data_IF_170155440163
#
_entry.id   IF_170155440163
#
_cell.length_a   1.000
_cell.length_b   1.000
_cell.length_c   1.000
_cell.angle_alpha   90.00
_cell.angle_beta   90.00
_cell.angle_gamma   90.00
#
_symmetry.space_group_name_H-M   'P 1'
#
loop_
_entity.id
_entity.type
_entity.pdbx_description
1 polymer ?
#
# COMPACT_ATOMS: atom_id res chain seq x y z
N UNK A 1 25.91 13.50 16.43
CA UNK A 1 26.24 12.29 17.12
C UNK A 1 27.30 12.16 16.03
N UNK A 2 28.38 12.14 16.92
CA UNK A 2 30.29 11.81 16.51
C UNK A 2 30.50 10.05 16.22
N UNK A 3 30.82 9.68 15.36
CA UNK A 3 31.11 8.61 14.96
C UNK A 3 32.70 8.29 14.53
N UNK A 4 33.75 7.86 15.82
CA UNK A 4 34.67 7.24 15.02
C UNK A 4 34.99 6.04 14.19
N UNK A 5 35.78 6.76 13.14
CA UNK A 5 36.40 5.23 12.13
C UNK A 5 37.25 4.01 12.58
N UNK A 6 36.46 2.91 12.75
CA UNK A 6 37.43 1.63 13.52
C UNK A 6 38.24 1.16 12.44
N UNK A 7 39.47 0.44 12.73
CA UNK A 7 40.12 -0.41 11.79
C UNK A 7 39.92 -0.85 10.73
N UNK A 8 40.02 -0.94 9.59
CA UNK A 8 39.95 -1.87 8.17
C UNK A 8 38.41 -0.80 7.84
N UNK A 9 38.45 0.45 7.65
CA UNK A 9 37.14 1.61 6.93
C UNK A 9 37.08 0.84 5.48
N UNK A 10 35.65 0.68 5.26
CA UNK A 10 34.73 0.60 4.23
C UNK A 10 35.24 1.54 3.14
N UNK A 11 35.52 1.09 2.00
CA UNK A 11 36.24 1.99 1.38
C UNK A 11 35.41 3.71 1.18
N UNK A 12 34.48 3.53 1.13
CA UNK A 12 33.14 4.75 1.24
C UNK A 12 32.67 5.13 1.84
N UNK A 13 32.36 6.21 2.10
CA UNK A 13 32.00 7.40 3.47
C UNK A 13 30.34 6.41 3.68
N UNK A 14 29.42 6.14 2.77
CA UNK A 14 28.21 5.74 3.20
C UNK A 14 28.09 4.35 3.46
N UNK A 15 29.33 3.54 3.08
CA UNK A 15 29.30 2.16 3.82
C UNK A 15 30.08 2.03 4.90
N UNK A 16 31.22 2.60 5.06
CA UNK A 16 31.38 2.85 6.16
C UNK A 16 30.99 3.45 7.59
N UNK A 17 29.78 4.58 7.27
CA UNK A 17 28.87 4.93 7.94
C UNK A 17 27.68 3.98 8.66
N UNK A 18 27.19 3.51 7.36
CA UNK A 18 26.35 2.07 7.61
C UNK A 18 26.71 0.69 8.51
N UNK A 19 28.24 0.45 8.59
CA UNK A 19 29.14 0.01 9.63
C UNK A 19 29.45 0.04 10.92
N UNK A 20 29.25 1.24 11.15
CA UNK A 20 29.70 2.07 12.09
C UNK A 20 28.96 2.79 13.19
N UNK A 21 27.85 3.29 12.75
CA UNK A 21 26.70 4.09 13.51
C UNK A 21 25.82 2.95 13.87
N UNK A 22 25.64 2.94 15.04
CA UNK A 22 25.05 2.15 15.98
C UNK A 22 23.41 1.79 15.54
N UNK A 23 22.99 0.49 15.82
CA UNK A 23 21.50 -0.01 15.16
C UNK A 23 20.63 1.30 16.52
N UNK A 24 20.75 1.19 17.50
CA UNK A 24 20.22 2.11 17.96
C UNK A 24 19.54 3.69 17.52
N UNK A 25 20.76 4.13 16.50
CA UNK A 25 20.23 5.47 16.08
C UNK A 25 19.26 5.26 14.70
N UNK A 26 19.06 4.07 14.34
CA UNK A 26 17.81 3.84 13.78
C UNK A 26 18.35 4.08 11.93
N UNK A 27 19.38 4.46 11.90
CA UNK A 27 20.11 5.44 10.33
C UNK A 27 20.17 4.42 9.26
N UNK A 28 19.46 4.05 8.27
CA UNK A 28 19.33 3.08 7.25
C UNK A 28 20.38 3.70 6.09
N UNK A 29 21.50 2.64 5.72
CA UNK A 29 22.25 3.27 4.56
C UNK A 29 21.61 4.48 3.70
N UNK A 30 20.49 4.14 3.21
CA UNK A 30 19.76 5.41 2.41
C UNK A 30 19.42 6.23 2.91
N UNK A 31 19.65 6.48 4.44
CA UNK A 31 19.39 7.42 5.18
C UNK A 31 20.55 8.80 5.36
N UNK A 32 21.72 7.59 5.66
CA UNK A 32 22.67 8.28 5.58
C UNK A 32 23.64 8.50 4.26
N UNK A 33 23.47 8.17 3.05
CA UNK A 33 23.74 8.11 2.27
C UNK A 33 22.87 10.22 1.75
N UNK A 34 20.99 10.24 1.73
CA UNK A 34 20.81 11.27 2.02
C UNK A 34 21.39 12.29 2.68
N UNK A 35 21.52 11.75 4.24
CA UNK A 35 22.58 13.17 4.68
C UNK A 35 23.45 13.61 4.83
N UNK A 36 24.47 12.51 3.89
CA UNK A 36 25.84 13.35 3.21
C UNK A 36 25.47 14.25 1.84
N UNK A 37 24.44 13.86 1.13
CA UNK A 37 24.16 14.42 -0.01
C UNK A 37 23.39 15.44 0.62
N UNK A 38 22.69 15.88 1.45
CA UNK A 38 21.96 17.16 2.00
C UNK A 38 23.23 18.16 2.53
N UNK A 39 24.38 17.52 2.67
CA UNK A 39 25.90 18.43 3.99
C UNK A 39 25.30 18.54 5.09
N UNK A 40 24.78 17.45 5.72
CA UNK A 40 24.30 17.17 7.37
C UNK A 40 25.52 16.83 7.38
N UNK A 41 26.57 15.63 6.76
CA UNK A 41 27.37 14.92 7.45
C UNK A 41 28.69 15.98 7.28
N UNK A 42 29.74 15.93 7.94
CA UNK A 42 31.09 16.43 8.46
C UNK A 42 32.13 15.43 8.68
N UNK A 43 33.42 15.29 7.89
CA UNK A 43 34.47 14.30 8.19
C UNK A 43 35.66 15.11 8.79
N UNK A 44 36.22 14.89 9.90
CA UNK A 44 37.14 15.98 10.59
C UNK A 44 36.94 17.35 10.52
N UNK A 45 35.67 17.79 10.76
CA UNK A 45 35.20 18.91 11.05
C UNK A 45 35.19 19.70 9.31
N UNK A 46 34.77 19.06 8.46
CA UNK A 46 34.93 20.08 7.61
C UNK A 46 33.23 18.91 6.27
N UNK A 47 32.76 19.92 6.29
CA UNK A 47 31.20 18.77 5.40
C UNK A 47 31.50 18.78 4.44
N UNK A 48 31.24 17.50 3.97
CA UNK A 48 30.98 16.73 2.88
C UNK A 48 29.85 16.13 2.54
N UNK A 49 29.76 16.65 0.77
CA UNK A 49 28.56 15.99 0.08
C UNK A 49 29.03 14.93 -0.62
N UNK A 50 29.73 14.00 -0.58
CA UNK A 50 30.67 13.03 -0.99
C UNK A 50 30.34 11.65 -0.31
N UNK A 51 29.21 10.88 -1.13
CA UNK A 51 29.35 9.17 -0.53
C UNK A 51 30.55 8.68 -0.67
N UNK A 52 30.88 9.45 -1.42
CA UNK A 52 32.49 7.92 -1.93
C UNK A 52 33.34 8.52 -1.15
N UNK A 53 33.73 9.23 -0.60
CA UNK A 53 34.88 9.97 0.42
C UNK A 53 35.51 8.63 0.91
N UNK A 54 36.92 8.84 0.80
CA UNK A 54 37.38 7.90 1.15
C UNK A 54 38.25 8.30 2.64
N UNK A 55 38.10 7.47 3.44
CA UNK A 55 38.19 7.23 5.26
C UNK A 55 39.13 6.62 5.53
N UNK A 56 40.22 6.82 7.03
CA UNK A 56 41.32 6.13 6.89
C UNK A 56 40.53 6.10 8.85
N UNK A 57 41.52 4.63 9.19
CA UNK A 57 41.00 4.79 10.78
C UNK A 57 41.82 5.89 11.25
N UNK A 58 40.30 6.50 12.68
CA UNK A 58 40.84 7.57 13.47
C UNK A 58 40.09 8.76 12.88
N UNK A 59 39.22 8.52 12.07
CA UNK A 59 38.75 9.81 11.29
C UNK A 59 37.09 10.22 11.54
N UNK A 60 37.24 10.95 12.15
CA UNK A 60 36.15 11.90 12.78
C UNK A 60 34.76 12.26 11.95
N UNK A 61 33.88 11.12 12.34
CA UNK A 61 32.78 11.91 11.17
C UNK A 61 31.29 12.44 12.32
N UNK A 62 31.05 13.12 11.92
CA UNK A 62 29.87 14.21 13.04
C UNK A 62 28.70 14.19 11.34
N UNK A 63 27.87 13.31 12.16
CA UNK A 63 26.42 13.28 11.60
C UNK A 63 25.44 14.84 12.34
N UNK A 64 25.01 15.47 11.54
CA UNK A 64 23.64 16.15 11.91
C UNK A 64 22.34 15.65 11.67
N UNK A 65 21.71 15.00 12.59
CA UNK A 65 20.67 14.43 12.29
C UNK A 65 19.92 15.28 12.64
N UNK A 66 18.71 16.79 11.52
CA UNK A 66 18.42 17.14 11.66
C UNK A 66 16.97 15.76 12.38
N UNK A 67 16.71 16.05 13.87
CA UNK A 67 15.20 15.97 14.06
C UNK A 67 14.30 15.68 13.24
N UNK A 68 13.79 15.16 12.24
CA UNK A 68 12.79 14.88 11.45
C UNK A 68 11.40 16.24 12.09
N UNK A 69 11.53 16.92 11.18
CA UNK A 69 10.42 18.37 11.70
C UNK A 69 9.50 17.38 12.25
N UNK A 70 8.84 17.25 13.40
CA UNK A 70 7.61 16.39 13.45
C UNK A 70 6.57 17.10 12.87
N UNK A 71 6.26 16.59 11.57
CA UNK A 71 4.79 17.31 11.64
C UNK A 71 3.97 16.85 12.02
N UNK A 72 3.54 17.55 12.88
CA UNK A 72 2.93 17.05 14.50
C UNK A 72 1.14 17.17 13.56
N UNK A 73 1.03 15.85 13.63
CA UNK A 73 -0.61 14.87 12.52
C UNK A 73 -1.39 16.43 13.18
N UNK A 74 -2.11 17.33 12.44
CA UNK A 74 -3.18 18.33 13.31
C UNK A 74 -4.18 17.20 13.18
N UNK A 75 -4.83 17.56 14.24
CA UNK A 75 -6.50 17.36 13.97
C UNK A 75 -7.66 17.95 12.83
N UNK A 76 -8.31 17.22 12.26
CA UNK A 76 -8.57 18.26 10.92
C UNK A 76 -10.14 17.54 10.85
N UNK A 77 -11.32 18.90 10.68
CA UNK A 77 -12.89 18.21 10.85
C UNK A 77 -13.20 17.87 9.60
N UNK A 78 -12.91 16.40 9.32
CA UNK A 78 -13.43 15.20 8.13
C UNK A 78 -14.42 14.58 8.27
N UNK A 79 -15.34 14.56 7.51
CA UNK A 79 -16.55 13.70 8.07
C UNK A 79 -16.16 12.17 7.44
N UNK A 80 -16.16 11.35 8.57
CA UNK A 80 -15.86 10.04 8.57
C UNK A 80 -17.01 9.37 8.33
N UNK A 81 -17.53 8.23 7.44
CA UNK A 81 -18.09 7.34 7.27
C UNK A 81 -17.48 6.00 8.26
N UNK A 82 -18.15 5.84 9.48
CA UNK A 82 -18.15 5.06 10.42
C UNK A 82 -18.87 3.88 10.39
N UNK A 83 -18.73 2.28 10.31
CA UNK A 83 -19.03 1.35 10.27
C UNK A 83 -19.34 0.69 11.68
N UNK A 84 -18.61 1.18 12.09
CA UNK A 84 -18.06 0.61 13.93
C UNK A 84 -16.78 0.75 14.63
N UNK A 85 -17.71 1.04 15.82
CA UNK A 85 -16.72 2.05 16.68
C UNK A 85 -17.27 1.74 18.48
N UNK A 86 -16.30 1.25 19.02
CA UNK A 86 -16.02 0.77 20.41
C UNK A 86 -14.82 1.64 21.30
N UNK A 87 -14.37 0.80 22.65
CA UNK A 87 -13.59 1.32 23.34
C UNK A 87 -12.16 0.89 22.80
N UNK A 88 -11.99 0.07 21.94
CA UNK A 88 -10.28 -0.41 21.24
C UNK A 88 -10.70 -0.32 20.24
N UNK A 89 -11.16 -0.12 19.23
CA UNK A 89 -11.03 -0.03 17.88
C UNK A 89 -11.86 0.75 16.74
N UNK A 90 -11.70 1.23 15.46
CA UNK A 90 -12.68 2.06 14.41
C UNK A 90 -12.86 1.32 13.51
N UNK A 91 -14.08 1.23 12.91
CA UNK A 91 -14.11 0.28 11.04
C UNK A 91 -14.27 1.67 10.90
N UNK A 92 -13.69 2.44 9.27
CA UNK A 92 -14.24 2.75 8.76
C UNK A 92 -14.68 2.55 7.20
N UNK A 93 -15.54 2.79 6.18
CA UNK A 93 -15.42 3.04 5.01
C UNK A 93 -14.78 4.37 4.20
N UNK A 94 -13.78 4.07 4.27
CA UNK A 94 -12.58 4.70 3.39
C UNK A 94 -12.94 5.76 2.01
N UNK A 95 -13.41 7.29 2.12
CA UNK A 95 -13.45 7.37 0.41
C UNK A 95 -12.60 7.38 -0.35
N UNK A 96 -12.89 7.36 -1.75
CA UNK A 96 -12.01 7.98 -3.14
C UNK A 96 -11.25 8.88 -2.80
N UNK A 97 -10.00 9.19 -2.71
CA UNK A 97 -9.05 10.50 -2.58
C UNK A 97 -8.35 10.72 -1.29
N UNK A 98 -8.53 9.75 -0.20
CA UNK A 98 -8.06 10.07 0.85
C UNK A 98 -7.31 8.71 0.85
N UNK A 99 -6.18 9.66 1.79
CA UNK A 99 -4.54 9.13 1.93
C UNK A 99 -4.87 8.71 3.22
N UNK A 100 -4.48 7.73 3.87
CA UNK A 100 -4.68 6.88 5.13
C UNK A 100 -3.65 7.57 6.04
N UNK A 101 -2.54 7.66 5.95
CA UNK A 101 -1.37 8.70 6.88
C UNK A 101 -1.00 9.45 6.27
N UNK A 102 -0.31 10.95 6.69
CA UNK A 102 0.51 12.15 6.77
C UNK A 102 1.63 11.25 5.77
N UNK A 103 2.27 11.50 4.42
CA UNK A 103 3.66 11.82 3.92
C UNK A 103 4.33 12.66 3.38
N UNK A 104 4.86 12.80 2.66
CA UNK A 104 5.69 13.67 1.77
C UNK A 104 4.76 14.09 0.69
N UNK A 105 4.13 15.18 0.54
CA UNK A 105 3.01 15.29 -0.62
C UNK A 105 1.63 15.54 -0.24
N UNK A 106 1.64 14.96 1.40
CA UNK A 106 -0.08 15.05 1.75
C UNK A 106 0.51 15.02 3.38
N UNK A 107 0.30 16.22 3.56
CA UNK A 107 1.20 16.35 4.98
C UNK A 107 -0.77 16.20 5.89
N UNK A 108 -1.59 16.54 5.20
CA UNK A 108 -2.97 17.13 5.71
C UNK A 108 -4.18 16.18 4.95
N UNK A 109 -5.35 16.87 5.22
CA UNK A 109 -6.31 15.88 5.27
C UNK A 109 -6.56 13.92 4.44
N UNK A 110 -5.77 13.52 5.48
CA UNK A 110 -5.93 12.33 5.79
C UNK A 110 -6.52 11.39 6.55
N UNK A 111 -6.76 10.40 6.56
CA UNK A 111 -7.83 9.71 7.47
C UNK A 111 -7.04 9.97 9.13
N UNK A 112 -5.75 9.87 9.14
CA UNK A 112 -5.38 9.93 10.52
C UNK A 112 -5.69 11.66 10.89
N UNK A 113 -5.54 12.44 10.22
CA UNK A 113 -6.20 13.75 10.60
C UNK A 113 -7.85 14.00 11.00
N UNK A 114 -8.44 12.71 10.29
CA UNK A 114 -9.99 13.24 10.34
C UNK A 114 -10.02 12.09 12.04
N UNK A 115 -9.40 11.71 12.41
CA UNK A 115 -9.81 10.33 13.09
C UNK A 115 -8.93 10.75 14.31
N UNK A 116 -8.04 11.51 14.75
CA UNK A 116 -7.44 12.81 15.66
C UNK A 116 -8.68 13.62 16.17
N UNK A 117 -9.41 14.49 15.15
CA UNK A 117 -10.32 14.69 15.10
C UNK A 117 -11.52 14.49 15.84
N UNK A 118 -12.29 13.26 15.77
CA UNK A 118 -13.24 12.34 15.95
C UNK A 118 -12.81 11.99 17.69
N UNK A 119 -11.40 11.58 17.85
CA UNK A 119 -11.13 11.40 19.05
C UNK A 119 -10.71 12.08 19.90
N UNK A 120 -10.85 13.43 19.71
CA UNK A 120 -10.32 14.82 20.66
C UNK A 120 -9.11 14.65 20.93
N UNK A 121 -7.97 14.22 19.45
CA UNK A 121 -6.58 14.14 20.39
C UNK A 121 -5.87 12.75 20.38
N UNK A 122 -7.07 12.00 21.06
CA UNK A 122 -6.20 10.79 21.84
C UNK A 122 -6.73 9.23 20.45
N UNK A 123 -6.02 9.15 19.73
CA UNK A 123 -5.59 7.98 19.16
C UNK A 123 -4.49 7.31 19.78
N UNK A 124 -4.66 6.03 19.94
CA UNK A 124 -3.45 5.21 20.59
C UNK A 124 -2.23 5.43 19.95
N UNK A 125 -0.95 5.92 21.21
CA UNK A 125 0.50 6.36 20.82
C UNK A 125 0.91 5.58 20.40
N UNK A 126 0.67 4.07 20.77
CA UNK A 126 1.49 2.72 19.68
C UNK A 126 1.24 2.98 18.34
N UNK A 127 2.36 2.42 17.76
CA UNK A 127 2.46 3.06 15.82
C UNK A 127 3.55 4.68 15.78
N UNK A 128 3.47 4.87 16.61
CA UNK A 128 4.61 6.27 16.99
C UNK A 128 3.92 7.41 16.44
N UNK A 129 4.54 8.87 16.38
CA UNK A 129 3.20 10.15 16.63
C UNK A 129 3.20 10.10 15.06
N UNK A 130 3.62 9.41 13.89
CA UNK A 130 3.25 9.15 12.31
C UNK A 130 2.38 8.49 11.74
N UNK A 131 1.58 7.62 12.97
CA UNK A 131 1.09 6.38 12.16
C UNK A 131 -0.08 5.70 14.17
N UNK A 132 -0.72 6.93 14.62
CA UNK A 132 -1.17 6.24 15.38
C UNK A 132 -2.67 5.39 15.23
N UNK A 133 -2.19 4.46 15.71
CA UNK A 133 -3.87 3.12 15.28
C UNK A 133 -3.79 2.58 13.82
N UNK A 134 -2.60 3.02 13.08
CA UNK A 134 -3.17 2.45 11.61
C UNK A 134 -1.84 0.86 11.87
N UNK A 135 -2.51 -0.34 11.78
CA UNK A 135 -2.49 -1.37 11.45
C UNK A 135 -2.37 -1.99 10.38
N UNK A 136 -3.07 -1.41 9.42
CA UNK A 136 -3.22 -1.36 7.70
C UNK A 136 -3.62 -0.22 6.42
N UNK A 137 -3.29 -0.73 5.73
CA UNK A 137 -3.58 0.16 4.40
C UNK A 137 -4.67 0.00 3.42
N UNK A 138 -4.88 1.11 2.47
CA UNK A 138 -5.47 0.69 1.08
C UNK A 138 -4.61 1.91 0.67
N UNK A 139 -4.94 1.99 -1.05
CA UNK A 139 -4.31 3.08 -1.73
C UNK A 139 -5.49 4.19 -1.23
N UNK A 140 -4.24 5.60 -2.00
CA UNK A 140 -5.30 6.15 -1.86
C UNK A 140 -6.53 6.78 -2.72
N UNK A 141 -6.78 6.11 -3.85
CA UNK A 141 -7.49 5.70 -4.57
C UNK A 141 -8.74 4.92 -4.96
N UNK A 142 -7.57 3.63 -3.83
CA UNK A 142 -8.86 2.82 -3.12
C UNK A 142 -9.99 3.17 -1.99
N UNK A 143 -11.43 2.42 -2.38
CA UNK A 143 -12.26 3.46 -1.48
C UNK A 143 -12.57 2.20 -0.78
N UNK A 144 -12.85 2.04 0.58
CA UNK A 144 -13.71 0.46 1.15
C UNK A 144 -13.14 0.33 2.81
N UNK A 145 -13.55 -0.34 3.45
CA UNK A 145 -13.48 -0.67 4.66
C UNK A 145 -11.74 -0.80 5.11
N UNK A 146 -11.86 -0.02 6.67
CA UNK A 146 -10.16 -0.30 7.13
C UNK A 146 -10.68 -0.21 8.43
N UNK A 147 -10.15 -1.05 9.51
CA UNK A 147 -10.03 -0.88 10.75
C UNK A 147 -8.64 -0.15 11.86
N UNK A 148 -8.71 0.73 12.90
CA UNK A 148 -7.99 1.36 13.22
C UNK A 148 -8.27 1.28 14.47
N UNK A 149 -7.29 0.82 15.19
CA UNK A 149 -6.79 0.60 16.41
C UNK A 149 -7.25 2.23 17.43
N UNK A 150 -8.16 2.19 18.61
CA UNK A 150 -8.01 2.97 19.60
C UNK A 150 -7.24 2.93 21.15
N UNK A 151 -6.99 1.23 20.83
CA UNK A 151 -6.22 1.04 22.17
C UNK A 151 -5.20 0.26 21.76
N UNK A 152 -3.77 0.16 22.75
CA UNK A 152 -2.43 -0.40 22.19
C UNK A 152 -2.82 -2.01 22.29
N UNK A 153 -3.63 -2.34 23.10
CA UNK A 153 -4.29 -3.87 23.27
C UNK A 153 -4.73 -4.22 21.79
N UNK A 154 -5.18 -3.97 21.49
CA UNK A 154 -6.27 -3.65 19.72
C UNK A 154 -5.12 -3.33 18.79
N UNK A 155 -4.06 -2.21 18.93
CA UNK A 155 -3.16 -2.34 18.22
C UNK A 155 -2.39 -3.67 18.06
N UNK A 156 -1.85 -3.96 19.42
CA UNK A 156 -1.18 -5.10 19.00
C UNK A 156 -1.57 -6.17 18.43
N UNK A 157 -2.93 -6.41 18.96
CA UNK A 157 -4.35 -7.68 18.54
C UNK A 157 -4.08 -7.61 17.12
N UNK A 158 -4.43 -6.70 16.53
CA UNK A 158 -4.47 -6.37 14.99
C UNK A 158 -3.61 -6.59 14.26
N UNK A 159 -2.62 -5.77 14.57
CA UNK A 159 -1.50 -6.17 14.09
C UNK A 159 -0.22 -7.64 13.99
N UNK A 160 -0.95 -8.51 14.90
CA UNK A 160 -0.65 -9.58 14.83
C UNK A 160 -1.33 -10.33 14.00
N UNK A 161 -3.44 -10.49 13.81
CA UNK A 161 -3.65 -10.83 12.63
C UNK A 161 -2.83 -11.01 11.53
N UNK A 162 -3.12 -9.54 11.23
CA UNK A 162 -2.42 -9.37 9.62
C UNK A 162 -0.84 -9.63 9.07
N UNK A 163 -0.36 -10.26 10.54
CA UNK A 163 0.81 -10.60 10.49
C UNK A 163 0.76 -11.96 10.35
N UNK A 164 -0.40 -12.78 10.63
CA UNK A 164 -0.25 -14.00 10.77
C UNK A 164 -1.18 -14.38 9.52
N UNK A 165 -1.34 -13.27 8.95
CA UNK A 165 -2.89 -13.61 7.83
C UNK A 165 -4.11 -14.06 7.90
N UNK A 166 -4.71 -13.94 8.99
CA UNK A 166 -5.96 -14.28 9.34
C UNK A 166 -6.71 -13.40 9.16
N UNK A 167 -6.12 -12.19 9.31
CA UNK A 167 -7.81 -11.22 8.47
C UNK A 167 -7.61 -11.35 7.03
N UNK A 168 -9.24 -11.34 7.13
CA UNK A 168 -10.27 -11.58 5.77
C UNK A 168 -10.15 -10.31 5.25
N UNK A 169 -9.81 -9.99 3.81
CA UNK A 169 -10.10 -9.05 2.90
C UNK A 169 -10.38 -9.39 1.70
N UNK A 170 -11.63 -8.83 1.46
CA UNK A 170 -12.13 -8.95 0.01
C UNK A 170 -12.26 -7.43 -0.64
N UNK A 171 -11.91 -7.90 -1.85
CA UNK A 171 -11.76 -6.68 -2.51
C UNK A 171 -12.65 -6.49 -3.89
N UNK A 172 -13.04 -5.79 -4.24
CA UNK A 172 -13.79 -5.70 -5.56
C UNK A 172 -13.37 -5.16 -6.50
N UNK A 173 -13.08 -5.87 -8.11
CA UNK A 173 -12.41 -4.70 -8.87
C UNK A 173 -12.99 -5.61 -10.12
N UNK A 174 -12.66 -4.41 -10.88
CA UNK A 174 -12.95 -4.47 -12.99
C UNK A 174 -11.94 -4.23 -13.38
N UNK A 175 -11.64 -5.31 -13.93
CA UNK A 175 -10.26 -5.65 -14.59
C UNK A 175 -10.66 -5.50 -16.21
N UNK A 176 -10.00 -5.65 -16.88
CA UNK A 176 -9.36 -5.51 -18.57
C UNK A 176 -8.93 -6.94 -18.84
N UNK A 177 -9.84 -8.00 -19.54
CA UNK A 177 -10.13 -9.52 -19.93
C UNK A 177 -10.62 -10.00 -18.99
N UNK A 178 -11.23 -11.28 -18.99
CA UNK A 178 -11.85 -12.77 -17.81
C UNK A 178 -9.98 -13.59 -17.87
N UNK A 179 -9.98 -13.12 -16.60
CA UNK A 179 -8.80 -14.08 -15.90
C UNK A 179 -9.04 -15.37 -15.55
N UNK A 180 -9.32 -16.45 -16.38
CA UNK A 180 -9.92 -17.82 -16.32
C UNK A 180 -9.09 -18.61 -16.98
N UNK A 181 -8.69 -20.06 -16.40
CA UNK A 181 -7.89 -20.85 -16.87
C UNK A 181 -7.98 -21.19 -18.92
N UNK A 182 -8.96 -20.25 -19.49
CA UNK A 182 -8.72 -20.74 -20.91
C UNK A 182 -8.06 -19.29 -21.27
N UNK A 183 -7.92 -18.44 -20.43
CA UNK A 183 -7.03 -17.14 -21.11
C UNK A 183 -5.63 -17.36 -21.40
N UNK A 184 -5.10 -17.54 -23.13
CA UNK A 184 -3.92 -16.96 -23.41
C UNK A 184 -3.25 -16.60 -23.10
N UNK A 185 -3.98 -15.00 -22.12
CA UNK A 185 -2.54 -14.47 -21.43
C UNK A 185 -1.61 -15.17 -20.60
N UNK A 186 -2.43 -16.26 -19.85
CA UNK A 186 -2.00 -16.46 -18.53
C UNK A 186 -1.29 -18.05 -18.69
N UNK A 187 -0.69 -18.07 -19.95
CA UNK A 187 -0.17 -19.38 -20.44
C UNK A 187 1.76 -18.94 -20.03
N UNK A 188 1.74 -19.96 -19.27
CA UNK A 188 3.50 -19.62 -18.81
C UNK A 188 3.37 -18.78 -17.97
N UNK A 189 2.64 -17.76 -17.74
CA UNK A 189 2.96 -16.62 -16.54
C UNK A 189 3.26 -17.16 -15.09
N UNK A 190 4.87 -16.79 -15.00
CA UNK A 190 5.42 -17.19 -13.50
C UNK A 190 4.92 -17.20 -12.45
N UNK A 191 4.34 -17.78 -11.14
CA UNK A 191 4.20 -17.15 -9.99
C UNK A 191 2.35 -17.68 -10.11
N UNK A 192 1.32 -17.94 -11.42
CA UNK A 192 0.20 -18.14 -11.59
C UNK A 192 0.18 -19.53 -11.20
N UNK A 193 -1.46 -20.13 -10.51
CA UNK A 193 -1.65 -21.28 -10.89
C UNK A 193 -3.39 -21.31 -10.71
N UNK A 194 -4.27 -21.97 -10.99
CA UNK A 194 -5.69 -22.37 -10.70
C UNK A 194 -5.77 -23.09 -9.09
N UNK A 195 -6.72 -22.47 -8.58
CA UNK A 195 -6.99 -23.43 -7.61
C UNK A 195 -8.45 -23.83 -7.87
N UNK A 196 -9.34 -25.05 -7.00
CA UNK A 196 -10.47 -25.12 -7.30
C UNK A 196 -11.63 -24.28 -7.43
N UNK A 197 -13.29 -24.39 -8.26
CA UNK A 197 -13.90 -23.27 -8.46
C UNK A 197 -12.68 -22.07 -9.65
N UNK A 198 -12.13 -22.79 -9.91
CA UNK A 198 -11.52 -21.65 -11.24
C UNK A 198 -11.00 -20.21 -10.35
N UNK A 199 -10.62 -20.29 -9.10
CA UNK A 199 -9.66 -19.21 -8.89
C UNK A 199 -8.47 -19.08 -9.22
N UNK A 200 -8.11 -17.95 -10.03
CA UNK A 200 -6.78 -17.51 -10.37
C UNK A 200 -6.23 -17.50 -9.42
N UNK A 201 -4.55 -18.16 -8.89
CA UNK A 201 -4.00 -17.68 -7.77
C UNK A 201 -2.85 -17.10 -7.94
N UNK A 202 -2.31 -16.08 -7.44
CA UNK A 202 -1.11 -15.32 -7.90
C UNK A 202 -0.28 -14.92 -7.07
N UNK A 203 1.69 -16.05 -7.06
CA UNK A 203 2.29 -15.87 -5.90
C UNK A 203 3.34 -15.48 -6.55
N UNK A 204 3.94 -14.61 -5.85
CA UNK A 204 5.09 -13.51 -6.31
C UNK A 204 5.74 -13.36 -5.25
N UNK A 205 7.19 -12.41 -5.86
CA UNK A 205 7.53 -11.20 -4.58
C UNK A 205 7.46 -9.93 -5.25
N UNK A 206 6.78 -9.10 -4.35
CA UNK A 206 7.00 -7.62 -4.62
C UNK A 206 7.95 -6.52 -4.46
N UNK A 207 8.24 -5.92 -4.53
CA UNK A 207 9.49 -4.88 -4.25
C UNK A 207 9.27 -3.66 -5.04
N UNK A 208 9.87 -2.32 -4.15
CA UNK A 208 9.64 -1.01 -5.27
C UNK A 208 10.55 -1.28 -6.61
N UNK A 209 9.76 -0.71 -7.77
CA UNK A 209 10.22 -0.53 -9.20
C UNK A 209 11.52 0.04 -8.76
N UNK A 210 12.66 -0.66 -10.09
CA UNK A 210 14.03 0.15 -9.88
C UNK A 210 14.66 1.66 -9.88
N UNK A 211 13.50 1.94 -11.29
CA UNK A 211 13.70 3.34 -11.80
C UNK A 211 12.52 4.48 -11.52
N UNK A 212 11.03 3.79 -11.01
CA UNK A 212 9.98 4.20 -10.90
C UNK A 212 10.15 4.33 -9.50
N UNK A 213 9.71 5.39 -8.69
CA UNK A 213 9.69 4.92 -6.92
C UNK A 213 8.24 4.72 -6.90
N UNK A 214 7.21 5.23 -7.54
CA UNK A 214 5.39 5.49 -7.56
C UNK A 214 4.94 3.85 -7.46
N UNK A 215 5.90 3.07 -8.31
CA UNK A 215 5.64 1.96 -9.12
C UNK A 215 5.93 0.45 -7.62
N UNK A 216 5.59 -0.75 -7.51
CA UNK A 216 5.40 -1.28 -7.18
C UNK A 216 6.26 -2.76 -8.40
N UNK A 217 7.20 -3.57 -8.31
CA UNK A 217 7.48 -4.67 -9.25
C UNK A 217 7.24 -5.83 -8.96
N UNK A 218 6.72 -6.77 -9.57
CA UNK A 218 7.15 -8.17 -9.58
C UNK A 218 8.68 -8.84 -9.74
N UNK A 219 8.62 -9.38 -8.75
CA UNK A 219 10.18 -10.12 -8.72
C UNK A 219 10.19 -11.76 -8.12
N UNK A 220 10.86 -12.76 -8.56
CA UNK A 220 10.85 -13.87 -8.00
C UNK A 220 11.74 -14.24 -7.06
N UNK A 221 12.84 -13.49 -7.04
CA UNK A 221 13.71 -13.32 -5.74
C UNK A 221 13.92 -12.08 -5.52
N UNK A 222 14.06 -11.92 -4.04
CA UNK A 222 14.91 -10.83 -3.07
C UNK A 222 13.68 -9.30 -2.99
N UNK A 223 12.55 -9.67 -2.60
CA UNK A 223 11.15 -9.21 -2.52
C UNK A 223 10.43 -9.24 -1.51
N UNK A 224 9.08 -9.02 -1.26
CA UNK A 224 8.55 -9.22 0.03
C UNK A 224 7.41 -10.46 -0.81
N UNK A 225 6.99 -11.62 -0.28
CA UNK A 225 6.01 -12.67 -0.58
C UNK A 225 4.81 -11.48 -0.62
N UNK A 226 3.98 -12.16 -1.55
CA UNK A 226 2.55 -11.46 -1.45
C UNK A 226 1.85 -12.77 -2.63
N UNK A 227 0.92 -12.99 -2.22
CA UNK A 227 -0.48 -13.97 -2.54
C UNK A 227 -1.59 -13.15 -2.86
N UNK A 228 -2.79 -13.30 -4.07
CA UNK A 228 -3.65 -12.91 -4.14
C UNK A 228 -4.45 -14.03 -4.99
N UNK A 229 -5.36 -13.97 -4.35
CA UNK A 229 -6.62 -14.49 -5.38
C UNK A 229 -7.61 -14.24 -5.84
N UNK A 230 -7.93 -14.70 -7.20
CA UNK A 230 -8.79 -13.93 -8.31
C UNK A 230 -9.73 -14.71 -8.60
N UNK A 231 -11.26 -14.54 -8.48
CA UNK A 231 -12.21 -14.92 -8.99
C UNK A 231 -12.88 -13.95 -9.71
N UNK A 232 -13.50 -14.61 -10.75
CA UNK A 232 -14.39 -14.12 -11.65
C UNK A 232 -16.07 -14.18 -10.96
N UNK A 233 -15.69 -12.81 -10.74
CA UNK A 233 -17.37 -12.71 -10.48
C UNK A 233 -18.54 -12.69 -11.95
N UNK A 234 -18.26 -11.63 -12.51
CA UNK A 234 -19.41 -11.51 -14.04
C UNK A 234 -18.20 -11.19 -15.16
N UNK A 235 -18.47 -11.52 -16.18
CA UNK A 235 -17.95 -11.13 -16.97
C UNK A 235 -18.50 -10.75 -18.36
N UNK A 236 -18.22 -9.39 -19.09
CA UNK A 236 -19.17 -8.60 -19.57
C UNK A 236 -18.24 -8.59 -21.70
N UNK A 237 -18.89 -9.23 -22.58
CA UNK A 237 -18.11 -9.03 -23.87
C UNK A 237 -16.90 -10.11 -24.06
N UNK A 238 -16.54 -11.30 -22.74
CA UNK A 238 -15.01 -11.38 -22.79
C UNK A 238 -13.95 -10.53 -23.10
N UNK A 239 -14.24 -9.23 -22.23
CA UNK A 239 -13.45 -8.03 -22.34
C UNK A 239 -13.30 -7.62 -21.68
N UNK A 240 -13.81 -7.46 -20.53
CA UNK A 240 -14.10 -6.73 -19.01
C UNK A 240 -14.54 -7.84 -18.16
N UNK A 241 -14.57 -7.71 -17.10
CA UNK A 241 -14.65 -8.60 -16.34
C UNK A 241 -14.78 -7.75 -14.55
N UNK A 242 -15.63 -7.94 -13.83
CA UNK A 242 -15.78 -7.95 -12.25
C UNK A 242 -15.06 -9.01 -11.35
N UNK A 243 -14.53 -9.01 -10.87
CA UNK A 243 -13.42 -10.02 -10.03
C UNK A 243 -13.71 -9.60 -8.72
N UNK A 244 -13.87 -10.94 -7.77
CA UNK A 244 -12.92 -10.47 -6.25
C UNK A 244 -11.82 -10.63 -5.76
N UNK A 245 -11.05 -10.24 -5.48
CA UNK A 245 -9.66 -10.26 -4.64
C UNK A 245 -9.17 -10.48 -3.62
N UNK A 246 -9.37 -11.76 -3.17
CA UNK A 246 -8.42 -11.76 -1.62
C UNK A 246 -7.27 -11.84 -1.44
N UNK A 247 -6.95 -11.36 -0.28
CA UNK A 247 -5.56 -10.88 -0.04
C UNK A 247 -5.03 -11.67 1.38
N UNK A 248 -4.56 -13.03 0.90
CA UNK A 248 -3.45 -13.30 1.77
C UNK A 248 -2.19 -12.47 3.14
N UNK A 249 -1.59 -11.88 1.78
CA UNK A 249 -0.89 -10.86 2.55
C UNK A 249 -0.93 -9.36 1.77
N UNK A 250 -0.72 -8.19 2.37
CA UNK A 250 -1.08 -6.93 1.94
C UNK A 250 -0.02 -5.76 1.94
N UNK A 251 0.37 -6.00 1.05
CA UNK A 251 1.65 -5.20 0.36
C UNK A 251 1.45 -4.25 -0.70
N UNK A 252 1.86 -3.15 -0.85
CA UNK A 252 1.54 -2.13 -1.19
C UNK A 252 1.29 -2.20 -2.97
N UNK A 253 0.14 -1.59 -3.10
CA UNK A 253 -0.44 -1.86 -4.40
C UNK A 253 -0.35 -3.41 -5.48
N UNK A 254 -0.59 -4.54 -4.05
CA UNK A 254 -0.41 -5.74 -4.64
C UNK A 254 -1.46 -6.27 -5.58
N UNK A 255 -2.80 -5.91 -5.55
CA UNK A 255 -3.76 -6.17 -6.51
C UNK A 255 -3.45 -5.73 -7.87
N UNK A 256 -3.29 -4.17 -7.81
CA UNK A 256 -2.91 -3.80 -9.11
C UNK A 256 -1.72 -4.43 -9.53
N UNK A 257 -1.00 -4.25 -8.77
CA UNK A 257 0.65 -5.26 -9.58
C UNK A 257 -0.03 -6.77 -10.11
N UNK A 258 -0.54 -7.31 -9.55
CA UNK A 258 -0.73 -8.81 -9.64
C UNK A 258 -1.56 -8.76 -11.00
N UNK A 259 -2.55 -8.21 -10.57
CA UNK A 259 -3.18 -8.13 -11.69
C UNK A 259 -2.69 -7.53 -13.48
N UNK A 260 -1.80 -6.48 -12.98
CA UNK A 260 -0.91 -5.76 -14.16
C UNK A 260 -0.27 -7.08 -14.83
N UNK A 261 0.62 -7.22 -13.52
CA UNK A 261 1.48 -8.99 -14.02
C UNK A 261 0.85 -10.24 -15.12
N UNK A 262 -0.47 -10.42 -14.48
CA UNK A 262 -1.12 -11.52 -15.11
C UNK A 262 -1.61 -11.05 -16.53
N UNK A 263 -1.72 -9.77 -16.83
CA UNK A 263 -2.47 -9.06 -18.49
C UNK A 263 -3.52 -8.57 -18.22
N UNK A 264 -4.28 -8.41 -17.05
CA UNK A 264 -5.45 -8.26 -16.80
C UNK A 264 -5.41 -6.67 -15.91
N UNK A 265 -4.96 -6.01 -15.91
CA UNK A 265 -4.79 -4.81 -15.63
C UNK A 265 -6.17 -3.83 -15.11
N UNK A 266 -6.28 -3.01 -13.74
CA UNK A 266 -7.51 -2.89 -13.65
C UNK A 266 -7.93 -1.77 -14.37
N UNK A 267 -9.42 -1.50 -14.94
CA UNK A 267 -9.80 -0.31 -15.35
C UNK A 267 -9.67 1.22 -14.91
N UNK A 268 -9.06 2.34 -15.40
CA UNK A 268 -9.12 3.36 -15.05
C UNK A 268 -7.44 3.36 -14.30
N UNK A 269 -7.08 2.18 -13.95
CA UNK A 269 -5.14 2.42 -13.01
C UNK A 269 -4.24 3.06 -14.11
N UNK A 270 -3.96 3.97 -13.63
CA UNK A 270 -3.08 4.94 -14.29
C UNK A 270 -1.76 4.80 -14.17
N UNK A 271 -1.02 3.96 -13.37
CA UNK A 271 0.31 3.47 -13.33
C UNK A 271 0.47 2.12 -13.60
N UNK A 272 -0.70 1.46 -13.43
CA UNK A 272 0.00 -0.08 -13.79
C UNK A 272 -0.64 -0.44 -15.35
N UNK A 273 -1.10 0.57 -16.22
CA UNK A 273 -1.91 0.31 -17.29
C UNK A 273 -3.00 -0.10 -17.72
N UNK A 274 -3.73 0.06 -16.84
CA UNK A 274 -5.64 0.09 -16.90
C UNK A 274 -6.01 1.24 -18.12
N UNK A 275 -5.19 2.03 -18.74
CA UNK A 275 -5.82 2.59 -19.53
C UNK A 275 -6.25 2.04 -21.04
N UNK A 276 -6.22 0.56 -21.29
CA UNK A 276 -6.47 -0.03 -22.45
C UNK A 276 -7.72 0.51 -23.18
N UNK A 277 -7.60 0.86 -24.57
CA UNK A 277 -8.89 1.08 -24.93
C UNK A 277 -9.73 -0.06 -25.20
N UNK A 278 -10.77 0.10 -25.22
CA UNK A 278 -12.16 -1.24 -25.52
C UNK A 278 -12.72 -0.69 -26.86
N UNK A 279 -13.35 -1.71 -27.65
CA UNK A 279 -13.83 -1.77 -29.35
C UNK A 279 -15.00 -0.90 -28.73
N UNK A 280 -15.39 -0.17 -29.18
CA UNK A 280 -16.54 0.88 -29.28
C UNK A 280 -17.59 0.02 -30.33
N UNK A 281 -17.31 -0.85 -31.22
CA UNK A 281 -18.06 -2.20 -31.31
C UNK A 281 -18.72 -2.87 -30.95
N UNK A 282 -18.17 -3.44 -29.92
CA UNK A 282 -18.28 -4.08 -28.58
C UNK A 282 -19.27 -3.26 -27.60
N UNK A 283 -18.85 -2.89 -27.25
CA UNK A 283 -19.25 -1.23 -25.86
C UNK A 283 -20.38 -0.12 -25.97
N UNK A 284 -20.49 0.47 -27.58
CA UNK A 284 -21.15 1.63 -27.98
C UNK A 284 -20.74 2.22 -27.26
N UNK A 285 -21.01 3.45 -26.85
CA UNK A 285 -20.79 5.01 -25.75
C UNK A 285 -20.31 4.37 -24.70
N UNK A 286 -20.55 2.88 -23.91
CA UNK A 286 -19.64 2.51 -22.65
C UNK A 286 -17.95 2.80 -22.81
N UNK A 287 -17.66 2.16 -24.09
CA UNK A 287 -16.56 2.28 -24.28
C UNK A 287 -15.34 3.78 -23.67
N UNK A 288 -15.77 4.64 -23.80
CA UNK A 288 -15.88 6.25 -23.80
C UNK A 288 -15.85 5.78 -21.98
N UNK A 289 -16.88 5.29 -21.23
CA UNK A 289 -16.72 5.66 -19.69
C UNK A 289 -15.43 4.88 -19.31
N UNK A 290 -15.43 3.82 -19.93
CA UNK A 290 -14.63 2.64 -19.27
C UNK A 290 -13.10 3.35 -19.68
N UNK A 291 -12.81 4.15 -20.85
CA UNK A 291 -11.48 4.53 -20.78
C UNK A 291 -11.65 5.61 -19.91
N UNK A 292 -12.70 6.63 -20.06
CA UNK A 292 -12.40 7.76 -18.98
C UNK A 292 -12.64 7.69 -17.68
N UNK A 293 -12.98 6.19 -16.95
CA UNK A 293 -12.26 6.12 -15.28
C UNK A 293 -11.61 6.45 -14.93
N UNK A 294 -11.76 7.08 -13.70
CA UNK A 294 -10.45 8.20 -13.13
C UNK A 294 -9.37 7.60 -12.68
N UNK A 295 -9.55 6.49 -12.11
CA UNK A 295 -8.78 5.75 -11.05
C UNK A 295 -8.76 4.50 -11.13
N UNK A 296 -8.28 3.61 -10.49
CA UNK A 296 -8.19 2.22 -10.35
C UNK A 296 -9.37 1.68 -9.83
N UNK A 297 -10.14 0.96 -10.67
CA UNK A 297 -11.66 0.31 -10.24
C UNK A 297 -11.80 -0.59 -9.27
N UNK A 298 -11.12 -0.45 -8.07
CA UNK A 298 -10.91 -0.98 -6.53
C UNK A 298 -11.39 -0.63 -5.93
N UNK A 299 -12.20 -1.84 -4.67
CA UNK A 299 -12.93 -1.20 -3.60
C UNK A 299 -12.66 -2.00 -2.47
N UNK A 300 -12.28 -1.78 -1.50
CA UNK A 300 -12.28 -3.04 0.08
C UNK A 300 -13.37 -3.23 0.41
N UNK A 301 -14.20 -4.23 -0.21
CA UNK A 301 -15.49 -4.76 0.03
C UNK A 301 -16.10 -5.35 1.61
N UNK A 302 -15.32 -6.32 2.13
CA UNK A 302 -15.45 -6.52 3.29
C UNK A 302 -14.18 -7.05 3.93
N UNK A 303 -14.27 -6.80 5.25
CA UNK A 303 -13.48 -6.98 6.29
C UNK A 303 -13.27 -7.90 7.51
N UNK A 304 -12.40 -9.34 7.37
CA UNK A 304 -13.38 -9.63 8.33
C UNK A 304 -11.97 -9.76 9.90
N UNK A 305 -12.32 -10.14 11.26
CA UNK A 305 -10.87 -10.14 11.86
C UNK A 305 -11.55 -10.55 13.18
N UNK A 306 -10.45 -11.06 13.76
CA UNK A 306 -11.35 -11.45 15.74
C UNK A 306 -10.79 -9.99 15.77
N UNK A 307 -12.26 -9.52 16.99
CA UNK A 307 -12.28 -8.46 17.92
C UNK A 307 -10.52 -8.70 18.93
N UNK A 308 -9.67 -7.97 19.15
CA UNK A 308 -8.59 -8.12 19.34
C UNK A 308 -8.91 -8.38 21.56
N UNK A 309 -10.11 -8.00 21.53
CA UNK A 309 -10.28 -7.91 23.41
C UNK A 309 -11.38 -8.88 23.62
N UNK A 310 -12.33 -8.97 22.73
CA UNK A 310 -13.33 -10.21 23.33
C UNK A 310 -13.29 -11.47 22.59
N UNK A 311 -12.51 -11.45 21.71
CA UNK A 311 -12.14 -12.64 20.67
C UNK A 311 -13.36 -12.86 20.01
N UNK A 312 -14.25 -12.41 19.93
CA UNK A 312 -15.81 -12.47 18.84
C UNK A 312 -15.10 -11.88 17.07
N UNK A 313 -15.16 -12.76 16.46
CA UNK A 313 -15.18 -12.63 15.11
C UNK A 313 -16.25 -11.66 14.28
N UNK A 314 -15.49 -10.83 14.00
CA UNK A 314 -16.35 -9.76 13.40
C UNK A 314 -16.26 -9.61 11.64
N UNK A 315 -17.10 -9.32 11.25
CA UNK A 315 -17.37 -9.48 9.65
C UNK A 315 -18.10 -7.57 8.91
N UNK A 316 -16.83 -7.16 8.58
CA UNK A 316 -17.84 -5.77 8.01
C UNK A 316 -17.80 -5.81 6.43
N UNK A 317 -18.82 -5.43 5.73
CA UNK A 317 -19.06 -5.10 4.81
C UNK A 317 -19.18 -3.41 4.20
N UNK A 318 -19.34 -3.12 3.07
CA UNK A 318 -19.40 -1.96 2.03
C UNK A 318 -20.09 -1.82 0.89
N UNK A 319 -20.70 -1.32 0.28
CA UNK A 319 -21.27 -1.21 -1.01
C UNK A 319 -20.36 -0.65 -1.77
N UNK A 320 -20.23 -0.91 -3.05
CA UNK A 320 -19.83 -0.29 -3.90
C UNK A 320 -19.65 1.21 -4.32
N UNK A 321 -18.83 2.09 -4.82
CA UNK A 321 -18.71 3.85 -4.60
C UNK A 321 -19.30 3.98 -5.93
N UNK A 322 -20.44 5.03 -5.89
CA UNK A 322 -21.02 5.23 -6.84
C UNK A 322 -20.68 5.27 -8.68
N UNK A 323 -18.96 5.84 -8.81
CA UNK A 323 -18.55 5.55 -9.55
C UNK A 323 -18.40 4.27 -10.05
N UNK A 324 -18.12 3.44 -9.52
CA UNK A 324 -18.13 2.02 -10.00
C UNK A 324 -19.69 1.10 -10.24
N UNK A 325 -20.56 1.33 -9.11
CA UNK A 325 -22.15 1.13 -9.72
C UNK A 325 -22.27 1.62 -10.87
N UNK A 326 -22.42 2.85 -11.64
CA UNK A 326 -22.55 3.13 -12.67
C UNK A 326 -21.51 2.76 -13.90
N UNK A 327 -20.23 2.42 -13.85
CA UNK A 327 -19.64 1.76 -14.78
C UNK A 327 -20.25 0.41 -14.59
N UNK A 328 -20.49 0.01 -13.41
CA UNK A 328 -20.98 -1.59 -13.50
C UNK A 328 -22.49 -1.79 -14.36
N UNK A 329 -23.30 -0.79 -14.33
CA UNK A 329 -24.55 -0.47 -14.97
C UNK A 329 -24.16 -0.13 -16.39
N UNK A 330 -23.48 0.29 -16.49
CA UNK A 330 -23.30 1.03 -18.18
C UNK A 330 -22.53 -0.44 -18.78
N UNK A 331 -21.88 -1.67 -17.91
CA UNK A 331 -21.33 -2.41 -18.67
C UNK A 331 -22.89 -3.70 -19.12
N UNK A 332 -23.43 -3.23 -17.90
CA UNK A 332 -24.68 -4.41 -17.90
C UNK A 332 -25.43 -3.78 -19.01
N UNK A 333 -25.87 -2.98 -19.13
CA UNK A 333 -26.87 -2.50 -20.20
C UNK A 333 -25.93 -2.43 -21.85
N UNK A 334 -25.10 -2.72 -21.55
CA UNK A 334 -24.50 -2.88 -22.91
C UNK A 334 -24.50 -4.77 -23.47
N UNK A 335 -25.12 -5.86 -23.02
CA UNK A 335 -24.76 -6.78 -22.96
C UNK A 335 -26.74 -7.58 -23.50
N UNK A 336 -27.33 -6.34 -23.47
CA UNK A 336 -28.96 -6.68 -24.36
C UNK A 336 -29.05 -6.75 -26.12
#
# INVERSE_FOLDING_TARGET
MTVLIGPDPAPRLDKALAREVPEAESLSRSRLSRLIAEGAVALNGKVTTDPRAKLVEGDSVEITVQDAVDVETTPEDIALDILFEDDDLVVVNKPVGMVVHPAPGTPSGTLVNALLHHFGGNLSGIGGEKRPGIVHRIDKDTSGILVVAKSDRAHHGLAAQFEAHSAERHYLAICHGVPNAADPRLRGVKGTSFEEGGILKVTTQLARHKTDRQRQAVLFQGGRHAVTRVRVLESFAETISMVECRLETGRTHQIRVHMSHVGHGLVGDQVYGGRRKVSEKVFGATAQIIAGFPRQALHAASLGFEHPVSGEFMRFEADLPEDMVELLEALRGNGL
#
